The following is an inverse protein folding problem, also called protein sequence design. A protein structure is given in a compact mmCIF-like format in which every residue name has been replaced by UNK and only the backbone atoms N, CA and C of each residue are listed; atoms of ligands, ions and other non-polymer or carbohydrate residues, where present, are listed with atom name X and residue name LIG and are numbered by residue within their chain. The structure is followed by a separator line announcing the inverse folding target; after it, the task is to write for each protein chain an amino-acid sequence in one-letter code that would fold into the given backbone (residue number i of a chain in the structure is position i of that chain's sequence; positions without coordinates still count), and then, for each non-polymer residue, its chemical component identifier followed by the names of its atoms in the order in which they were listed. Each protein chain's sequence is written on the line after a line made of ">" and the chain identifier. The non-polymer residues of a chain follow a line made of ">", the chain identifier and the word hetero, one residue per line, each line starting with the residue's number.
data_IF_514448034630
#
_entry.id   IF_514448034630
#
_cell.length_a   1.000
_cell.length_b   1.000
_cell.length_c   1.000
_cell.angle_alpha   90.00
_cell.angle_beta   90.00
_cell.angle_gamma   90.00
#
_symmetry.space_group_name_H-M   'P 1'
#
loop_
_entity.id
_entity.type
_entity.pdbx_description
1 polymer ?
#
# COMPACT_ATOMS: atom_id res chain seq x y z
N UNK A 1 34.27 39.77 -14.43
CA UNK A 1 34.56 39.54 -13.31
C UNK A 1 32.46 39.40 -13.39
N UNK A 2 31.89 40.15 -14.56
CA UNK A 2 30.17 39.95 -14.25
C UNK A 2 30.01 38.57 -14.61
N UNK A 3 30.39 37.81 -15.67
CA UNK A 3 29.97 36.16 -15.92
C UNK A 3 30.53 35.29 -15.43
N UNK A 4 31.49 35.52 -14.01
CA UNK A 4 31.88 34.21 -13.41
C UNK A 4 30.63 34.57 -12.08
N UNK A 5 30.27 35.52 -12.22
CA UNK A 5 29.40 36.03 -10.94
C UNK A 5 27.70 35.29 -11.36
N UNK A 6 27.45 35.14 -12.87
CA UNK A 6 26.10 34.39 -13.48
C UNK A 6 26.73 32.85 -13.50
N UNK A 7 27.84 32.37 -13.94
CA UNK A 7 28.27 31.51 -13.77
C UNK A 7 27.93 30.71 -12.02
N UNK A 8 28.21 31.72 -11.14
CA UNK A 8 28.37 30.92 -9.78
C UNK A 8 26.71 30.63 -9.50
N UNK A 9 26.19 32.17 -9.60
CA UNK A 9 24.64 32.25 -9.47
C UNK A 9 23.62 30.64 -10.06
N UNK A 10 24.22 30.29 -11.58
CA UNK A 10 23.57 28.91 -12.13
C UNK A 10 24.07 28.55 -11.31
N UNK A 11 25.54 27.79 -10.80
CA UNK A 11 25.62 26.66 -10.45
C UNK A 11 24.89 27.02 -8.58
N UNK A 12 24.99 27.33 -8.39
CA UNK A 12 23.86 27.81 -6.91
C UNK A 12 22.36 27.20 -7.06
N UNK A 13 21.66 27.73 -8.31
CA UNK A 13 20.41 27.30 -8.58
C UNK A 13 20.15 25.54 -8.99
N UNK A 14 21.42 25.01 -10.12
CA UNK A 14 21.55 23.96 -10.28
C UNK A 14 21.73 23.32 -9.15
N UNK A 15 22.36 23.21 -7.84
CA UNK A 15 22.90 22.43 -6.49
C UNK A 15 21.75 22.25 -5.56
N UNK A 16 20.86 23.27 -5.67
CA UNK A 16 19.83 23.94 -4.82
C UNK A 16 18.38 23.04 -5.33
N UNK A 17 18.68 22.98 -7.04
CA UNK A 17 17.47 21.93 -7.79
C UNK A 17 17.80 20.82 -7.62
N UNK A 18 18.80 20.45 -7.87
CA UNK A 18 19.48 18.82 -7.84
C UNK A 18 18.92 18.31 -6.02
N UNK A 19 19.58 19.27 -5.11
CA UNK A 19 19.12 18.81 -3.83
C UNK A 19 17.84 18.78 -3.99
N UNK A 20 16.94 19.29 -4.15
CA UNK A 20 15.62 19.25 -3.86
C UNK A 20 14.90 17.89 -4.83
N UNK A 21 15.35 17.73 -5.95
CA UNK A 21 14.95 16.68 -6.32
C UNK A 21 15.16 15.23 -6.03
N UNK A 22 16.66 15.18 -5.19
CA UNK A 22 17.30 13.89 -4.90
C UNK A 22 16.16 14.03 -3.43
N UNK A 23 16.00 14.84 -2.84
CA UNK A 23 15.25 14.90 -1.48
C UNK A 23 14.04 14.37 -1.24
N UNK A 24 13.17 14.74 -3.01
CA UNK A 24 11.86 14.53 -3.11
C UNK A 24 11.94 12.40 -3.39
N UNK A 25 12.69 12.15 -4.36
CA UNK A 25 13.43 10.61 -4.25
C UNK A 25 13.20 9.95 -3.19
N UNK A 26 14.32 10.45 -2.08
CA UNK A 26 14.36 10.00 -0.75
C UNK A 26 12.52 9.49 0.05
N UNK A 27 12.15 10.83 -0.08
CA UNK A 27 11.37 10.93 0.94
C UNK A 27 9.66 9.75 0.04
N UNK A 28 9.88 9.84 -0.97
CA UNK A 28 8.96 9.24 -2.12
C UNK A 28 9.49 7.48 -1.76
N UNK A 29 10.82 7.12 -1.55
CA UNK A 29 11.37 5.87 -1.77
C UNK A 29 11.02 5.23 0.23
N UNK A 30 10.89 6.05 1.09
CA UNK A 30 11.27 6.07 2.25
C UNK A 30 8.94 6.17 2.39
N UNK A 31 8.25 6.70 1.92
CA UNK A 31 7.20 6.28 2.22
C UNK A 31 6.79 5.13 1.31
N UNK A 32 7.44 5.21 0.49
CA UNK A 32 7.19 3.21 -0.66
C UNK A 32 7.77 2.27 0.35
N UNK A 33 9.12 2.25 1.10
CA UNK A 33 9.41 0.99 2.23
C UNK A 33 8.23 1.10 3.21
N UNK A 34 7.54 2.41 3.85
CA UNK A 34 7.22 2.16 5.28
C UNK A 34 5.63 1.54 4.69
N UNK A 35 4.81 1.96 3.68
CA UNK A 35 3.81 1.34 2.77
C UNK A 35 3.70 -0.03 2.71
N UNK A 36 4.73 -0.45 2.31
CA UNK A 36 5.57 -1.90 2.10
C UNK A 36 5.60 -2.53 3.10
N UNK A 37 5.83 -2.17 4.20
CA UNK A 37 6.42 -2.63 5.45
C UNK A 37 5.21 -2.98 6.55
N UNK A 38 4.21 -1.71 5.67
CA UNK A 38 2.74 -1.90 6.51
C UNK A 38 1.95 -2.49 6.20
N UNK A 39 1.86 -3.03 4.87
CA UNK A 39 1.35 -4.05 4.32
C UNK A 39 2.19 -5.72 4.56
N UNK A 40 2.89 -5.55 4.65
CA UNK A 40 3.90 -7.15 5.17
C UNK A 40 3.00 -7.35 6.25
N UNK A 41 3.18 -5.96 7.63
CA UNK A 41 2.99 -6.21 8.85
C UNK A 41 0.43 -6.48 8.75
N UNK A 42 0.31 -6.30 7.96
CA UNK A 42 -1.19 -6.62 7.56
C UNK A 42 -1.33 -8.30 7.54
N UNK A 43 -0.23 -8.61 6.48
CA UNK A 43 -0.02 -10.07 6.32
C UNK A 43 -0.62 -11.14 7.43
N UNK A 44 -1.69 -10.89 8.11
CA UNK A 44 -1.69 -12.21 9.46
C UNK A 44 -2.73 -13.38 8.31
N UNK A 45 -2.06 -14.11 8.38
CA UNK A 45 -2.34 -15.68 7.69
C UNK A 45 -3.28 -16.00 9.08
N UNK A 46 -4.68 -16.09 8.66
CA UNK A 46 -5.53 -16.93 9.46
C UNK A 46 -5.04 -18.93 9.62
N UNK A 47 -4.38 -19.15 10.55
CA UNK A 47 -3.80 -20.55 10.91
C UNK A 47 -4.86 -21.74 10.62
N UNK A 48 -6.45 -21.38 10.91
CA UNK A 48 -7.33 -22.07 11.67
C UNK A 48 -7.65 -23.05 9.54
N UNK A 49 -7.79 -21.65 9.28
CA UNK A 49 -8.38 -21.73 7.78
C UNK A 49 -7.36 -22.51 6.78
N UNK A 50 -6.03 -22.36 7.44
CA UNK A 50 -4.58 -22.96 6.80
C UNK A 50 -4.83 -24.41 6.90
N UNK A 51 -4.92 -24.86 8.12
CA UNK A 51 -5.03 -26.48 8.85
C UNK A 51 -5.82 -27.14 7.87
N UNK A 52 -7.06 -26.23 7.60
CA UNK A 52 -8.37 -27.21 7.15
C UNK A 52 -8.16 -27.06 5.52
N UNK A 53 -7.84 -26.01 4.87
CA UNK A 53 -8.39 -26.05 3.46
C UNK A 53 -6.50 -26.44 3.06
N UNK A 54 -5.40 -25.80 3.71
CA UNK A 54 -3.90 -25.60 3.23
C UNK A 54 -3.95 -24.50 2.11
N UNK A 55 -5.20 -23.50 2.49
CA UNK A 55 -5.19 -22.23 1.29
C UNK A 55 -4.48 -21.32 2.14
N UNK A 56 -3.56 -20.45 2.01
CA UNK A 56 -3.07 -19.39 2.80
C UNK A 56 -3.84 -18.25 2.51
N UNK A 57 -4.97 -17.85 3.77
CA UNK A 57 -5.92 -16.59 3.42
C UNK A 57 -5.95 -15.56 4.53
N UNK A 58 -6.31 -14.55 4.33
CA UNK A 58 -6.64 -13.29 5.44
C UNK A 58 -8.13 -12.73 5.17
N UNK A 59 -8.73 -14.05 5.59
CA UNK A 59 -10.27 -13.83 5.75
C UNK A 59 -10.61 -14.94 6.64
N UNK A 60 -12.04 -14.85 7.43
CA UNK A 60 -12.66 -15.97 8.13
C UNK A 60 -12.38 -17.59 7.74
N UNK A 61 -12.73 -17.32 5.95
CA UNK A 61 -13.11 -18.40 5.57
C UNK A 61 -12.65 -18.07 4.00
N UNK A 62 -13.08 -19.05 2.76
CA UNK A 62 -12.42 -19.63 2.19
C UNK A 62 -13.46 -18.33 0.95
N UNK A 63 -14.78 -18.29 1.52
CA UNK A 63 -15.91 -16.91 0.88
C UNK A 63 -15.73 -16.24 1.78
N UNK A 64 -14.84 -14.60 1.30
CA UNK A 64 -14.69 -13.68 2.16
C UNK A 64 -16.03 -13.11 2.78
N UNK A 65 -16.94 -13.00 3.74
CA UNK A 65 -17.51 -11.62 3.83
C UNK A 65 -17.48 -10.38 4.54
N UNK A 66 -18.45 -9.02 4.02
CA UNK A 66 -18.06 -8.14 4.79
C UNK A 66 -17.98 -8.40 6.15
N UNK A 67 -16.63 -7.40 7.21
CA UNK A 67 -16.54 -7.31 8.06
C UNK A 67 -16.01 -8.76 9.15
N UNK A 68 -15.61 -9.90 7.87
CA UNK A 68 -14.65 -10.98 8.31
C UNK A 68 -13.37 -10.47 9.78
N UNK A 69 -13.34 -10.90 10.61
CA UNK A 69 -12.34 -10.68 11.82
C UNK A 69 -11.05 -10.64 11.61
N UNK A 70 -10.70 -11.79 11.14
CA UNK A 70 -9.42 -11.80 9.81
C UNK A 70 -8.85 -10.87 9.31
N UNK A 71 -10.09 -9.74 8.60
CA UNK A 71 -9.78 -9.02 7.74
C UNK A 71 -9.71 -7.44 8.78
N UNK A 72 -10.59 -7.32 9.29
CA UNK A 72 -10.26 -6.26 10.45
C UNK A 72 -9.14 -6.17 10.61
N UNK A 73 -8.66 -7.31 11.50
CA UNK A 73 -7.52 -7.28 12.22
C UNK A 73 -6.25 -7.08 11.37
N UNK A 74 -6.32 -7.42 9.85
CA UNK A 74 -5.17 -7.36 9.36
C UNK A 74 -5.45 -5.82 8.79
N UNK A 75 -6.56 -5.10 8.70
CA UNK A 75 -6.69 -3.73 8.66
C UNK A 75 -6.50 -2.82 9.79
N UNK A 76 -7.02 -3.10 11.00
CA UNK A 76 -5.73 -2.91 12.06
C UNK A 76 -4.69 -2.57 12.32
N UNK A 77 -4.03 -3.93 11.89
CA UNK A 77 -2.35 -3.75 12.01
C UNK A 77 -1.69 -2.66 10.76
N UNK A 78 -2.36 -2.80 9.76
CA UNK A 78 -1.69 -2.14 8.99
C UNK A 78 -1.92 -0.59 8.99
N UNK A 79 -3.08 -0.42 9.84
CA UNK A 79 -3.33 1.09 10.17
C UNK A 79 -2.27 1.31 11.17
N UNK A 80 -2.28 0.45 12.39
CA UNK A 80 -1.11 0.68 13.09
C UNK A 80 0.73 1.13 12.73
N UNK A 81 0.56 0.43 11.84
CA UNK A 81 1.59 0.36 11.12
C UNK A 81 1.92 1.35 10.42
N UNK A 82 1.39 1.83 9.26
CA UNK A 82 0.96 3.09 8.74
C UNK A 82 1.30 4.11 9.52
N UNK A 83 1.01 4.50 10.57
CA UNK A 83 1.02 5.50 11.38
C UNK A 83 2.35 5.78 12.21
N UNK A 84 2.51 4.39 12.43
CA UNK A 84 4.05 4.84 13.67
C UNK A 84 5.01 4.81 12.41
N UNK A 85 4.93 4.03 11.42
CA UNK A 85 6.09 4.32 10.23
C UNK A 85 6.22 5.57 9.30
N UNK A 86 5.21 6.01 9.24
CA UNK A 86 4.65 7.66 8.69
C UNK A 86 5.00 8.61 9.72
N UNK A 87 4.71 8.36 10.91
CA UNK A 87 4.69 9.71 11.96
C UNK A 87 3.25 9.92 11.86
N UNK A 88 2.12 9.15 11.50
CA UNK A 88 1.44 9.87 12.06
C UNK A 88 0.45 10.17 13.09
N UNK A 89 -0.55 10.47 13.34
CA UNK A 89 -1.39 10.71 14.42
C UNK A 89 -2.84 9.92 14.35
N UNK A 90 -3.70 9.82 15.52
CA UNK A 90 -5.05 8.87 15.08
C UNK A 90 -6.02 9.51 14.06
N UNK A 91 -6.07 10.37 13.68
CA UNK A 91 -6.21 11.24 12.66
C UNK A 91 -5.50 11.19 11.07
N UNK A 92 -4.67 10.27 11.18
CA UNK A 92 -3.98 10.41 9.81
C UNK A 92 -3.28 11.42 9.84
N UNK A 93 -2.67 12.82 10.10
CA UNK A 93 -2.27 13.97 10.85
C UNK A 93 -0.99 13.83 10.71
N UNK A 94 -0.11 14.52 10.03
CA UNK A 94 1.91 13.98 10.16
C UNK A 94 2.33 14.43 11.36
N UNK A 95 2.51 14.34 12.49
CA UNK A 95 3.33 14.92 13.15
C UNK A 95 4.95 14.80 13.27
N UNK A 96 5.29 14.38 12.67
CA UNK A 96 6.71 14.47 11.58
C UNK A 96 7.36 15.09 10.64
N UNK A 97 7.93 15.79 10.53
CA UNK A 97 8.42 16.43 9.21
C UNK A 97 9.20 15.60 8.32
N UNK A 98 8.13 14.76 7.40
CA UNK A 98 9.50 14.04 6.67
C UNK A 98 8.80 13.90 5.32
N UNK A 99 8.81 15.51 4.53
CA UNK A 99 8.71 16.12 3.49
C UNK A 99 6.78 15.99 3.07
N UNK A 100 6.32 15.33 3.82
CA UNK A 100 5.03 15.29 3.10
C UNK A 100 4.28 16.15 4.25
N UNK A 101 2.93 16.96 3.77
CA UNK A 101 1.98 17.86 4.25
C UNK A 101 0.91 17.19 4.59
N UNK A 102 0.19 17.67 5.46
CA UNK A 102 -1.11 17.67 5.87
C UNK A 102 -1.74 16.09 6.09
N UNK A 103 -2.55 15.61 5.54
CA UNK A 103 -3.32 14.79 6.02
C UNK A 103 -2.99 13.33 5.40
N UNK A 104 -3.01 11.94 5.69
CA UNK A 104 -3.01 10.87 4.50
C UNK A 104 -4.34 9.88 4.34
N UNK A 105 -4.63 10.02 3.30
CA UNK A 105 -5.93 9.27 3.27
C UNK A 105 -5.35 8.04 2.39
N UNK A 106 -6.33 7.10 3.26
CA UNK A 106 -6.31 5.82 2.49
C UNK A 106 -7.32 5.32 1.38
N UNK A 107 -7.08 5.59 0.68
CA UNK A 107 -7.94 5.70 -1.06
C UNK A 107 -8.60 4.19 -0.72
N UNK A 108 -7.98 2.88 -0.51
CA UNK A 108 -8.65 1.38 -0.84
C UNK A 108 -7.20 0.53 -0.06
N UNK A 109 -7.84 -0.62 0.85
CA UNK A 109 -7.22 -1.30 1.00
C UNK A 109 -7.90 -2.65 1.17
N UNK A 110 -7.04 -4.00 0.65
CA UNK A 110 -7.63 -4.83 -0.16
C UNK A 110 -7.12 -6.18 0.00
N UNK A 111 -7.57 -7.26 0.44
CA UNK A 111 -6.83 -8.35 0.43
C UNK A 111 -7.46 -8.96 -0.67
N UNK A 112 -6.24 -9.90 -1.62
CA UNK A 112 -6.77 -10.77 -2.52
C UNK A 112 -6.74 -12.61 -2.09
N UNK A 113 -7.11 -13.28 -2.11
CA UNK A 113 -7.13 -14.49 -1.61
C UNK A 113 -7.04 -15.24 -2.64
N UNK A 114 -5.90 -16.18 -2.49
CA UNK A 114 -5.60 -16.96 -4.17
C UNK A 114 -6.27 -18.34 -3.01
N UNK A 115 -7.13 -19.25 -3.92
CA UNK A 115 -8.12 -20.26 -3.52
C UNK A 115 -7.73 -21.13 -4.43
N UNK A 116 -6.73 -22.52 -4.06
CA UNK A 116 -6.35 -23.43 -5.02
C UNK A 116 -7.18 -25.03 -4.10
N UNK A 117 -7.71 -25.86 -5.29
CA UNK A 117 -8.26 -27.40 -4.98
C UNK A 117 -8.65 -28.21 -6.05
N UNK A 118 -8.95 -29.26 -5.87
CA UNK A 118 -9.32 -29.95 -6.84
C UNK A 118 -10.10 -29.71 -7.94
N UNK A 119 -10.75 -28.86 -7.79
CA UNK A 119 -11.53 -28.07 -8.74
C UNK A 119 -10.85 -26.79 -10.00
N UNK A 120 -9.85 -26.55 -9.29
CA UNK A 120 -8.89 -25.23 -9.78
C UNK A 120 -9.03 -24.46 -9.04
N UNK A 121 -8.62 -23.42 -9.45
CA UNK A 121 -8.10 -21.95 -8.36
C UNK A 121 -9.30 -20.73 -9.12
N UNK A 122 -9.41 -19.96 -7.97
CA UNK A 122 -9.86 -18.83 -8.24
C UNK A 122 -9.61 -17.47 -7.07
N UNK A 123 -10.02 -16.21 -7.03
CA UNK A 123 -9.16 -15.21 -6.38
C UNK A 123 -10.87 -14.73 -5.48
N UNK A 124 -11.01 -14.51 -4.25
CA UNK A 124 -11.47 -13.58 -3.42
C UNK A 124 -10.75 -12.14 -2.76
N UNK A 125 -11.73 -11.12 -3.33
CA UNK A 125 -11.13 -9.83 -2.66
C UNK A 125 -12.20 -9.26 -1.70
N UNK A 126 -11.45 -8.93 -0.54
CA UNK A 126 -12.13 -8.41 0.52
C UNK A 126 -11.45 -6.86 0.91
N UNK A 127 -12.12 -6.17 0.88
CA UNK A 127 -11.41 -4.61 0.88
C UNK A 127 -12.28 -3.68 1.37
N UNK A 128 -12.03 -2.50 1.58
CA UNK A 128 -12.20 -0.89 2.22
C UNK A 128 -11.79 -0.25 1.07
N UNK A 129 -12.91 0.62 0.46
CA UNK A 129 -12.60 1.49 -0.78
C UNK A 129 -13.49 2.74 -0.46
N UNK A 130 -12.65 3.80 -0.34
CA UNK A 130 -13.39 5.04 -0.11
C UNK A 130 -14.12 4.91 1.42
N UNK A 131 -13.35 4.01 2.20
CA UNK A 131 -14.26 4.03 3.64
C UNK A 131 -15.11 3.01 3.65
N UNK A 132 -15.78 2.71 2.33
CA UNK A 132 -17.11 1.51 2.52
C UNK A 132 -16.38 0.04 2.09
N UNK A 133 -17.05 -1.14 3.04
CA UNK A 133 -16.58 -2.10 3.23
C UNK A 133 -17.23 -3.05 2.34
N UNK A 134 -16.27 -4.41 1.13
CA UNK A 134 -16.87 -4.59 0.50
C UNK A 134 -16.35 -6.22 0.32
N UNK A 135 -16.91 -7.39 -0.14
CA UNK A 135 -16.82 -8.46 -1.02
C UNK A 135 -16.57 -9.01 -2.37
N UNK A 136 -15.51 -9.36 -2.88
CA UNK A 136 -16.00 -9.85 -4.90
C UNK A 136 -15.58 -11.27 -4.44
N UNK A 137 -16.34 -11.78 -5.32
CA UNK A 137 -15.86 -13.35 -5.83
C UNK A 137 -15.38 -13.19 -7.08
N UNK A 138 -14.14 -13.60 -7.75
CA UNK A 138 -13.96 -14.01 -8.94
C UNK A 138 -14.55 -14.96 -10.04
N UNK A 139 -14.81 -15.25 -11.03
CA UNK A 139 -15.11 -16.31 -11.59
C UNK A 139 -13.78 -17.71 -11.48
N UNK A 140 -14.23 -18.99 -12.00
CA UNK A 140 -12.73 -19.87 -11.32
C UNK A 140 -11.95 -19.74 -12.56
N UNK A 141 -10.83 -19.67 -12.16
CA UNK A 141 -10.10 -20.27 -13.36
C UNK A 141 -10.02 -18.86 -14.75
N UNK A 142 -10.26 -18.08 -13.79
CA UNK A 142 -10.15 -16.40 -14.65
C UNK A 142 -8.80 -15.69 -13.86
N UNK A 143 -8.06 -15.17 -14.47
CA UNK A 143 -6.74 -14.14 -14.08
C UNK A 143 -7.15 -13.27 -13.48
N UNK A 144 -6.78 -12.96 -12.61
CA UNK A 144 -7.04 -11.37 -12.37
C UNK A 144 -5.61 -10.38 -11.88
N UNK A 145 -5.95 -9.31 -12.83
CA UNK A 145 -4.83 -8.02 -12.99
C UNK A 145 -5.14 -6.96 -11.55
N UNK A 146 -4.18 -6.40 -11.39
CA UNK A 146 -4.57 -5.23 -10.01
C UNK A 146 -3.30 -4.46 -10.99
N UNK A 147 -3.98 -2.96 -10.81
CA UNK A 147 -2.96 -1.96 -11.23
C UNK A 147 -2.24 -1.46 -9.84
N UNK A 148 -0.76 -2.08 -9.45
CA UNK A 148 -0.56 -2.09 -8.45
C UNK A 148 1.84 -1.46 -8.83
N UNK A 149 2.33 -0.93 -8.12
CA UNK A 149 3.55 -0.56 -8.32
C UNK A 149 3.85 -0.02 -10.10
N UNK A 150 2.95 0.75 -10.29
CA UNK A 150 3.02 1.55 -11.35
C UNK A 150 3.11 0.41 -12.97
N UNK A 151 2.57 -0.34 -12.84
CA UNK A 151 1.84 -1.26 -13.54
C UNK A 151 0.88 -2.25 -13.00
N UNK A 152 0.58 -3.23 -14.38
CA UNK A 152 -0.71 -4.55 -14.09
C UNK A 152 0.00 -5.61 -13.48
N UNK A 153 0.24 -6.04 -12.24
CA UNK A 153 0.52 -7.39 -11.58
C UNK A 153 -1.17 -8.31 -11.56
N UNK A 154 -0.38 -9.91 -12.09
CA UNK A 154 -1.54 -10.51 -11.73
C UNK A 154 -1.03 -11.28 -10.47
N UNK A 155 -2.43 -11.26 -10.18
CA UNK A 155 -2.56 -12.03 -8.81
C UNK A 155 -2.56 -13.73 -8.56
N UNK A 156 -1.35 -14.39 -8.47
CA UNK A 156 -1.11 -15.45 -8.44
C UNK A 156 -1.05 -16.28 -6.59
N UNK A 157 -0.98 -15.31 -5.92
CA UNK A 157 -0.81 -15.37 -4.53
C UNK A 157 -1.80 -14.84 -3.26
N UNK A 158 -1.99 -15.01 -2.67
CA UNK A 158 -2.92 -14.06 -1.61
C UNK A 158 -1.61 -13.18 -1.21
N UNK A 159 -2.75 -11.59 -1.60
CA UNK A 159 -1.75 -10.80 -1.56
C UNK A 159 -2.36 -9.65 -1.16
N UNK A 160 -1.92 -8.65 -0.42
CA UNK A 160 -2.76 -7.66 -0.08
C UNK A 160 -2.10 -5.99 -0.61
N UNK A 161 -3.05 -5.13 -0.89
CA UNK A 161 -2.88 -3.96 -1.50
C UNK A 161 -3.60 -3.00 -0.88
N UNK A 162 -2.73 -2.12 -1.14
CA UNK A 162 -3.21 -0.50 -0.20
C UNK A 162 -2.65 0.64 -1.09
N UNK A 163 -3.83 1.64 -1.46
CA UNK A 163 -3.71 2.94 -2.29
C UNK A 163 -3.83 4.17 -1.14
N UNK A 164 -2.65 4.56 -1.45
CA UNK A 164 -2.75 5.89 0.03
C UNK A 164 -2.60 7.12 -1.09
N UNK A 165 -3.35 8.62 -0.33
CA UNK A 165 -3.24 9.65 -0.81
C UNK A 165 -2.37 10.42 -0.09
N UNK A 166 -1.22 11.28 -0.60
CA UNK A 166 -0.84 12.11 0.54
C UNK A 166 -0.64 13.57 -0.07
N UNK A 167 -0.24 14.81 0.74
CA UNK A 167 0.44 15.80 0.26
C UNK A 167 1.92 16.02 0.28
N UNK A 168 2.51 16.41 -0.64
CA UNK A 168 4.40 16.38 -1.09
C UNK A 168 4.52 18.67 -0.72
N UNK A 169 5.35 18.76 0.16
CA UNK A 169 5.72 20.43 0.23
C UNK A 169 6.00 20.53 -1.14
N UNK A 170 5.01 22.06 -1.58
CA UNK A 170 5.21 22.73 -3.12
C UNK A 170 5.08 21.93 -4.02
N UNK A 171 4.76 19.96 -4.33
CA UNK A 171 4.67 19.59 -5.79
C UNK A 171 3.17 19.33 -5.38
N UNK A 172 2.09 19.35 -4.68
CA UNK A 172 0.95 18.97 -4.44
C UNK A 172 0.15 17.85 -3.99
N UNK A 173 -0.63 16.63 -4.13
CA UNK A 173 -1.00 15.98 -4.05
C UNK A 173 -0.74 14.91 -4.87
N UNK A 174 -0.14 13.46 -3.95
CA UNK A 174 0.60 12.48 -4.60
C UNK A 174 -0.85 11.07 -4.51
N UNK A 175 -0.73 10.03 -5.00
CA UNK A 175 -1.24 8.84 -5.06
C UNK A 175 -0.11 7.94 -5.39
N UNK A 176 -0.29 7.13 -4.06
CA UNK A 176 0.82 5.78 -3.92
C UNK A 176 -0.12 4.30 -4.19
N UNK A 177 0.28 3.47 -4.51
CA UNK A 177 0.11 1.88 -4.79
C UNK A 177 0.87 0.93 -4.63
N UNK A 178 1.02 0.12 -3.62
CA UNK A 178 1.38 -1.48 -3.60
C UNK A 178 0.86 -2.50 -3.06
N UNK A 179 1.14 -3.28 -4.18
CA UNK A 179 0.55 -4.79 -3.49
C UNK A 179 1.69 -5.89 -2.97
N UNK A 180 1.63 -6.50 -2.23
CA UNK A 180 2.64 -7.21 -1.78
C UNK A 180 2.04 -8.78 -1.32
N UNK A 181 2.88 -9.89 -1.90
CA UNK A 181 2.16 -11.51 -1.60
C UNK A 181 2.53 -11.65 -0.30
N UNK A 182 1.78 -12.06 0.68
CA UNK A 182 2.17 -12.71 1.52
C UNK A 182 3.20 -13.72 1.93
N UNK A 183 3.74 -14.45 0.67
CA UNK A 183 4.27 -15.86 0.66
C UNK A 183 6.15 -15.46 0.17
N UNK A 184 6.08 -14.27 0.20
CA UNK A 184 7.66 -13.81 -0.40
C UNK A 184 8.63 -13.64 0.75
#
# INVERSE_FOLDING_TARGET
>A
MPLAMVIVVFMCWFLSYSFRRESLEYNYEQIDSNLTYSLLAAAIINFNEYAVSGNLIISDGAEPEVWDSAFINSYIRFMDCLRCNLGLDENMCITKGQGMENKVDIISYRVYNYLSGEGGWHVTECGIKNGQPYTLRYPDNVAVYVAANDGMIKIEQTSIYAQISFGLDKLGEYCMTRLVAVTD
#
